data_IF_839197673728
#
_entry.id   IF_839197673728
#
_cell.length_a   1.000
_cell.length_b   1.000
_cell.length_c   1.000
_cell.angle_alpha   90.00
_cell.angle_beta   90.00
_cell.angle_gamma   90.00
#
_symmetry.space_group_name_H-M   'P 1'
#
loop_
_entity.id
_entity.type
_entity.pdbx_description
1 polymer ?
#
# COMPACT_ATOMS: atom_id res chain seq x y z
N UNK A 1 37.90 29.86 14.97
CA UNK A 1 37.33 30.70 14.65
C UNK A 1 35.83 29.75 13.75
N UNK A 2 34.54 29.70 15.16
CA UNK A 2 33.58 29.37 14.07
C UNK A 2 33.22 29.79 12.69
N UNK A 3 32.97 28.50 12.11
CA UNK A 3 32.60 28.77 10.48
C UNK A 3 31.05 29.40 10.38
N UNK A 4 31.46 30.64 10.29
CA UNK A 4 30.29 31.86 9.87
C UNK A 4 29.58 31.85 8.50
N UNK A 5 29.16 30.62 7.99
CA UNK A 5 28.61 30.37 6.87
C UNK A 5 28.79 29.14 6.07
N UNK A 6 27.87 28.50 6.36
CA UNK A 6 27.20 27.36 6.19
C UNK A 6 26.03 27.44 5.75
N UNK A 7 25.96 27.65 4.22
CA UNK A 7 24.97 27.60 3.45
C UNK A 7 23.69 26.51 4.03
N UNK A 8 22.90 26.96 4.68
CA UNK A 8 21.84 25.80 4.94
C UNK A 8 21.40 25.00 4.63
N UNK A 9 21.57 23.70 3.88
CA UNK A 9 20.53 23.24 3.07
C UNK A 9 19.44 22.83 3.91
N UNK A 10 18.21 22.68 2.57
CA UNK A 10 17.01 23.06 3.39
C UNK A 10 16.77 21.08 3.52
N UNK A 11 16.97 21.07 4.65
CA UNK A 11 16.64 19.81 5.45
C UNK A 11 14.67 19.26 5.50
N UNK A 12 14.18 19.21 4.44
CA UNK A 12 12.76 18.66 4.55
C UNK A 12 12.81 17.72 5.49
N UNK A 13 12.53 18.02 7.17
CA UNK A 13 11.94 16.51 7.88
C UNK A 13 10.91 16.70 7.09
N UNK A 14 10.14 15.22 6.95
CA UNK A 14 9.18 14.99 6.64
C UNK A 14 8.93 15.20 8.22
N UNK A 15 7.21 15.18 7.83
CA UNK A 15 6.74 15.78 9.75
C UNK A 15 6.82 15.25 10.62
N UNK A 16 7.75 14.51 11.49
CA UNK A 16 7.98 13.84 12.51
C UNK A 16 7.40 13.89 13.31
N UNK A 17 6.38 13.11 13.40
CA UNK A 17 5.33 12.87 14.65
C UNK A 17 5.68 12.39 15.85
N UNK A 18 6.26 13.69 16.94
CA UNK A 18 6.77 13.36 18.53
C UNK A 18 5.75 13.50 19.69
N UNK A 19 4.77 12.44 19.61
CA UNK A 19 3.72 12.92 20.67
C UNK A 19 4.59 12.63 22.09
N UNK A 20 5.37 11.71 22.21
CA UNK A 20 6.19 11.54 23.58
C UNK A 20 7.39 12.40 23.56
N UNK A 21 7.38 12.98 22.49
CA UNK A 21 8.89 14.10 22.40
C UNK A 21 9.78 13.37 21.64
N UNK A 22 10.56 13.88 21.02
CA UNK A 22 11.59 13.97 20.29
C UNK A 22 13.09 14.48 20.46
N UNK A 23 13.77 14.32 20.79
CA UNK A 23 15.62 15.08 20.61
C UNK A 23 16.24 14.94 19.70
N UNK A 24 16.68 15.89 18.50
CA UNK A 24 17.58 15.43 17.38
C UNK A 24 18.80 15.90 17.83
N UNK A 25 19.45 15.04 17.08
CA UNK A 25 21.35 14.91 17.21
C UNK A 25 21.46 15.20 15.52
N UNK A 26 22.55 15.80 14.77
CA UNK A 26 22.80 16.33 14.20
C UNK A 26 24.27 15.68 13.88
N UNK A 27 24.53 14.75 12.47
CA UNK A 27 25.74 14.37 12.64
C UNK A 27 26.58 14.86 10.65
N UNK A 28 27.63 15.95 10.64
CA UNK A 28 27.68 15.67 8.98
C UNK A 28 28.25 14.98 8.80
N UNK A 29 27.64 14.29 7.36
CA UNK A 29 28.05 13.07 6.79
C UNK A 29 29.26 13.42 5.91
N UNK A 30 29.80 14.61 5.36
CA UNK A 30 30.90 14.64 4.41
C UNK A 30 32.02 15.25 5.37
N UNK A 31 31.83 15.66 6.32
CA UNK A 31 33.17 16.52 6.75
C UNK A 31 34.09 15.78 7.23
N UNK A 32 35.04 15.55 6.80
CA UNK A 32 36.67 14.75 7.21
C UNK A 32 36.65 14.93 8.60
N UNK A 33 36.92 14.44 9.67
CA UNK A 33 37.74 14.31 10.76
C UNK A 33 36.38 14.55 11.79
N UNK A 34 35.31 15.24 11.38
CA UNK A 34 34.22 14.96 12.15
C UNK A 34 33.48 13.00 12.21
N UNK A 35 33.54 12.94 13.57
CA UNK A 35 32.90 11.80 13.94
C UNK A 35 31.83 11.86 15.18
N UNK A 36 31.17 12.72 15.62
CA UNK A 36 30.64 12.65 16.47
C UNK A 36 29.46 13.92 16.19
N UNK A 37 28.19 13.47 17.13
CA UNK A 37 27.23 13.88 17.08
C UNK A 37 26.98 15.03 17.61
N UNK A 38 26.10 15.96 17.03
CA UNK A 38 25.94 17.29 17.90
C UNK A 38 25.35 17.03 19.66
N UNK A 39 25.11 18.17 20.63
CA UNK A 39 24.18 18.13 21.92
C UNK A 39 22.87 17.56 21.32
N UNK A 40 22.21 16.60 21.87
CA UNK A 40 20.66 16.78 21.53
C UNK A 40 20.03 18.23 21.71
N UNK A 41 18.91 18.25 20.83
CA UNK A 41 18.12 19.41 20.83
C UNK A 41 17.62 19.31 22.02
N UNK A 42 16.53 20.87 22.52
CA UNK A 42 15.72 20.31 23.83
C UNK A 42 14.47 19.80 22.94
N UNK A 43 13.77 18.86 23.72
CA UNK A 43 12.88 18.14 23.44
C UNK A 43 11.68 18.58 22.72
N UNK A 44 11.37 18.25 21.46
CA UNK A 44 9.97 18.82 20.63
C UNK A 44 9.32 17.89 20.88
N UNK A 45 8.19 18.44 20.92
CA UNK A 45 6.79 17.66 21.27
C UNK A 45 5.70 17.95 20.21
N UNK A 46 5.45 17.08 19.53
CA UNK A 46 4.52 17.44 18.33
C UNK A 46 2.87 17.73 19.52
N UNK A 47 1.70 18.88 18.62
CA UNK A 47 0.82 18.67 19.34
C UNK A 47 -0.02 17.35 18.79
N UNK A 48 -0.39 16.82 20.39
CA UNK A 48 -0.99 15.43 20.19
C UNK A 48 -2.40 16.23 19.29
N UNK A 49 -2.83 14.92 18.19
CA UNK A 49 -4.12 14.87 17.75
C UNK A 49 -5.20 14.35 19.01
N UNK A 50 -6.46 14.93 18.69
CA UNK A 50 -7.07 14.40 19.66
C UNK A 50 -7.77 12.88 19.39
N UNK A 51 -8.05 12.02 20.16
CA UNK A 51 -8.55 11.22 20.31
C UNK A 51 -9.80 10.61 19.11
N UNK A 52 -9.51 9.92 18.23
CA UNK A 52 -10.41 9.66 17.39
C UNK A 52 -11.87 9.46 18.03
N UNK A 53 -13.39 9.26 17.86
CA UNK A 53 -14.29 9.27 18.47
C UNK A 53 -14.91 7.35 17.92
N UNK A 54 -15.51 7.08 18.76
CA UNK A 54 -15.74 5.50 19.11
C UNK A 54 -16.57 5.61 17.30
N UNK A 55 -16.24 4.25 17.00
CA UNK A 55 -16.58 3.09 15.31
C UNK A 55 -15.57 4.56 14.22
N UNK A 56 -14.94 5.31 14.32
CA UNK A 56 -13.49 5.88 13.60
C UNK A 56 -12.26 5.29 13.05
N UNK A 57 -12.18 5.24 12.18
CA UNK A 57 -10.91 5.09 11.95
C UNK A 57 -10.09 6.04 11.36
N UNK A 58 -9.15 6.50 12.14
CA UNK A 58 -8.07 7.64 11.68
C UNK A 58 -6.74 7.37 10.89
N UNK A 59 -6.50 7.86 9.43
CA UNK A 59 -5.78 7.58 8.75
C UNK A 59 -5.28 8.88 8.48
N UNK A 60 -3.60 8.88 7.89
CA UNK A 60 -2.56 10.00 7.49
C UNK A 60 -2.96 9.33 6.06
N UNK A 61 -3.07 10.30 4.82
CA UNK A 61 -2.87 9.81 3.68
C UNK A 61 -1.56 11.28 3.11
N UNK A 62 -0.29 10.67 2.81
CA UNK A 62 0.44 11.35 1.94
C UNK A 62 0.21 11.97 0.63
N UNK A 63 0.53 13.21 0.44
CA UNK A 63 0.38 13.33 -1.21
C UNK A 63 1.86 14.41 -1.31
N UNK A 64 1.88 13.98 -3.21
CA UNK A 64 3.37 14.68 -3.55
C UNK A 64 3.49 16.44 -3.19
N UNK A 65 4.12 17.03 -2.89
CA UNK A 65 4.03 18.65 -2.52
C UNK A 65 3.37 19.48 -4.08
N UNK A 66 2.65 20.40 -3.57
CA UNK A 66 1.95 21.30 -4.84
C UNK A 66 2.95 22.69 -4.89
N UNK A 67 2.82 22.86 -5.96
CA UNK A 67 3.50 24.08 -6.50
C UNK A 67 3.02 25.06 -5.75
N UNK A 68 1.71 25.05 -5.75
CA UNK A 68 1.03 26.20 -5.10
C UNK A 68 0.38 26.34 -4.01
N UNK A 69 0.25 27.03 -3.07
CA UNK A 69 -0.49 27.14 -1.94
C UNK A 69 -1.97 26.92 -1.68
N UNK A 70 -2.33 26.03 -1.76
CA UNK A 70 -4.02 26.20 -1.36
C UNK A 70 -4.93 26.33 -0.12
N UNK A 71 -6.11 26.73 -0.80
CA UNK A 71 -6.90 27.30 0.61
C UNK A 71 -7.07 25.90 1.45
N UNK A 72 -7.10 25.79 2.47
CA UNK A 72 -7.02 24.96 3.62
C UNK A 72 -8.52 24.09 3.67
N UNK A 73 -9.37 24.82 3.58
CA UNK A 73 -11.11 25.18 3.78
C UNK A 73 -11.26 24.20 2.38
N UNK A 74 -10.74 25.35 1.54
CA UNK A 74 -11.42 24.58 -0.45
C UNK A 74 -10.85 23.04 -0.43
N UNK A 75 -9.24 23.07 -0.07
CA UNK A 75 -8.30 21.80 0.12
C UNK A 75 -9.29 20.93 0.90
N UNK A 76 -9.44 21.02 1.86
CA UNK A 76 -10.49 19.84 3.38
C UNK A 76 -12.03 19.40 2.26
N UNK A 77 -12.58 20.50 1.96
CA UNK A 77 -13.66 19.62 1.35
C UNK A 77 -13.55 19.15 0.02
N UNK A 78 -12.35 19.69 -0.84
CA UNK A 78 -12.13 18.85 -2.20
C UNK A 78 -11.54 17.16 -1.60
N UNK A 79 -10.90 17.48 -0.81
CA UNK A 79 -10.40 15.93 -0.61
C UNK A 79 -11.75 14.85 0.35
N UNK A 80 -12.00 14.81 1.46
CA UNK A 80 -13.09 14.62 1.69
C UNK A 80 -13.98 14.08 0.54
N UNK A 81 -14.39 14.92 -0.24
CA UNK A 81 -15.32 14.72 -1.48
C UNK A 81 -15.08 13.81 -2.55
N UNK A 82 -13.45 13.97 -2.95
CA UNK A 82 -12.92 12.76 -3.33
C UNK A 82 -12.67 11.73 -2.62
N UNK A 83 -11.86 11.13 -1.63
CA UNK A 83 -11.91 10.24 -1.36
C UNK A 83 -13.40 9.52 -1.03
N UNK A 84 -14.46 10.23 -0.34
CA UNK A 84 -15.73 9.97 -0.07
C UNK A 84 -16.06 8.57 -1.92
N UNK A 85 -16.15 10.15 -2.72
CA UNK A 85 -16.76 9.42 -4.02
C UNK A 85 -15.91 8.12 -4.75
N UNK A 86 -14.37 8.25 -3.75
CA UNK A 86 -13.40 7.23 -4.15
C UNK A 86 -14.31 5.81 -3.40
N UNK A 87 -14.15 6.10 -2.53
CA UNK A 87 -14.97 4.96 -1.37
C UNK A 87 -16.68 4.75 -1.83
N UNK A 88 -16.99 5.31 -2.95
CA UNK A 88 -18.77 5.16 -2.74
C UNK A 88 -19.38 5.50 -1.73
N UNK A 89 -18.78 6.26 -0.83
CA UNK A 89 -19.55 6.43 0.50
C UNK A 89 -20.05 7.72 0.27
N UNK A 90 -21.21 8.31 1.40
CA UNK A 90 -21.75 9.75 1.48
C UNK A 90 -20.33 10.20 1.80
N UNK A 91 -20.31 11.75 1.61
CA UNK A 91 -19.24 12.48 2.18
C UNK A 91 -18.97 12.97 3.80
N UNK A 92 -20.13 12.62 4.47
CA UNK A 92 -20.54 12.51 5.83
C UNK A 92 -19.85 11.78 6.71
N UNK A 93 -19.01 10.36 6.06
CA UNK A 93 -18.48 9.51 6.48
C UNK A 93 -16.85 9.48 6.49
N UNK A 94 -16.33 11.43 5.54
CA UNK A 94 -14.77 11.07 5.94
C UNK A 94 -15.17 12.81 6.35
N UNK A 95 -14.16 12.82 7.55
CA UNK A 95 -13.71 14.16 8.17
C UNK A 95 -12.26 14.38 7.95
N UNK A 96 -11.93 15.67 7.56
CA UNK A 96 -10.83 16.14 7.42
C UNK A 96 -10.59 16.38 9.12
N UNK A 97 -9.54 15.95 9.62
CA UNK A 97 -9.08 16.57 11.26
C UNK A 97 -7.81 17.61 10.75
N UNK A 98 -7.20 17.11 10.12
CA UNK A 98 -5.72 18.70 10.00
C UNK A 98 -5.11 18.06 8.42
N UNK A 99 -4.77 19.16 8.22
CA UNK A 99 -4.36 19.21 6.96
C UNK A 99 -2.34 19.81 7.18
N UNK A 100 -1.61 19.43 7.54
CA UNK A 100 -0.06 19.55 7.46
C UNK A 100 0.73 19.60 5.93
N UNK A 101 1.84 20.42 6.53
CA UNK A 101 2.65 20.92 5.54
C UNK A 101 1.75 21.38 4.55
N UNK A 102 0.99 22.34 4.29
CA UNK A 102 0.74 22.78 2.74
C UNK A 102 -0.23 22.17 1.99
N UNK A 103 -0.58 20.86 3.04
CA UNK A 103 -1.41 19.95 2.17
C UNK A 103 -0.65 18.67 1.85
N UNK A 104 0.50 18.59 2.16
CA UNK A 104 1.75 16.91 2.15
C UNK A 104 1.29 15.87 2.69
N UNK A 105 0.26 16.37 4.06
CA UNK A 105 -0.10 15.31 4.78
C UNK A 105 -1.56 15.88 5.00
N UNK A 106 -2.45 14.54 5.42
CA UNK A 106 -4.10 14.88 5.36
C UNK A 106 -4.06 13.94 6.06
N UNK A 107 -5.23 14.41 7.38
CA UNK A 107 -5.50 13.62 8.62
C UNK A 107 -6.91 13.74 8.10
N UNK A 108 -7.55 12.16 8.43
CA UNK A 108 -8.77 12.11 8.19
C UNK A 108 -9.42 11.12 8.96
N UNK A 109 -10.48 11.05 9.51
CA UNK A 109 -11.43 10.03 9.92
C UNK A 109 -12.24 9.42 9.14
N UNK A 110 -12.40 8.27 8.94
CA UNK A 110 -13.18 7.24 8.79
C UNK A 110 -14.02 7.11 9.17
N UNK A 111 -16.12 7.17 9.21
CA UNK A 111 -17.09 6.97 9.83
C UNK A 111 -17.25 5.68 10.07
N UNK A 112 -17.81 4.54 10.36
CA UNK A 112 -18.49 3.45 10.24
C UNK A 112 -20.37 3.86 9.28
N UNK A 113 -20.38 3.38 8.69
CA UNK A 113 -22.19 3.58 8.00
C UNK A 113 -22.91 3.16 9.50
N UNK A 114 -23.85 4.32 9.82
CA UNK A 114 -25.02 4.44 10.74
C UNK A 114 -26.35 3.01 10.46
N UNK A 115 -27.04 2.21 11.06
CA UNK A 115 -27.97 1.16 11.19
C UNK A 115 -28.91 1.62 9.93
N UNK A 116 -28.94 2.67 9.74
CA UNK A 116 -29.86 3.34 8.34
C UNK A 116 -29.28 3.45 7.27
N UNK A 117 -27.60 3.17 7.09
CA UNK A 117 -27.04 3.33 5.61
C UNK A 117 -26.94 2.17 5.20
N UNK A 118 -27.70 1.36 4.01
CA UNK A 118 -27.68 0.06 3.60
C UNK A 118 -26.22 -0.59 3.35
N UNK A 119 -24.90 0.18 3.46
CA UNK A 119 -23.80 -0.44 4.07
C UNK A 119 -23.20 -0.75 4.96
N UNK A 120 -23.19 -1.95 5.55
CA UNK A 120 -22.55 -2.51 6.82
C UNK A 120 -20.92 -2.40 7.40
N UNK A 121 -20.09 -1.53 6.10
CA UNK A 121 -18.60 -1.38 5.86
C UNK A 121 -18.22 -0.36 7.43
N UNK A 122 -17.75 -1.08 7.92
CA UNK A 122 -16.76 -0.55 9.01
C UNK A 122 -15.73 0.35 9.26
N UNK A 123 -15.60 1.13 9.85
CA UNK A 123 -14.50 2.23 9.45
C UNK A 123 -13.11 1.73 9.29
N UNK A 124 -12.67 0.45 9.63
CA UNK A 124 -11.19 -0.42 9.45
C UNK A 124 -11.53 -0.77 8.33
N UNK A 125 -12.35 -1.83 7.47
CA UNK A 125 -12.89 -1.96 5.59
C UNK A 125 -12.98 -0.93 5.17
N UNK A 126 -13.38 0.53 5.64
CA UNK A 126 -13.00 1.88 4.49
C UNK A 126 -11.52 2.36 4.77
N UNK A 127 -10.75 2.05 5.48
CA UNK A 127 -9.58 2.45 5.66
C UNK A 127 -8.73 1.12 4.76
N UNK A 128 -8.99 0.17 4.67
CA UNK A 128 -8.36 -1.00 3.82
C UNK A 128 -8.50 -1.07 2.35
N UNK A 129 -9.77 -0.54 2.37
CA UNK A 129 -10.57 0.06 0.57
C UNK A 129 -9.05 1.27 0.11
N UNK A 130 -9.68 2.09 1.24
CA UNK A 130 -8.72 3.15 0.59
C UNK A 130 -7.46 2.90 -0.14
N UNK A 131 -6.30 2.46 1.23
CA UNK A 131 -5.10 2.05 1.27
C UNK A 131 -5.00 0.91 -0.29
N UNK A 132 -5.95 0.22 -0.50
CA UNK A 132 -6.11 -0.56 -2.08
C UNK A 132 -5.54 0.57 -3.09
N UNK A 133 -6.82 1.69 -3.05
CA UNK A 133 -6.64 2.46 -4.54
C UNK A 133 -6.33 3.44 -4.21
N UNK A 134 -5.01 3.74 -2.90
CA UNK A 134 -4.28 4.84 -2.68
C UNK A 134 -2.54 4.02 -3.37
N UNK A 135 -2.62 2.65 -3.55
CA UNK A 135 -1.64 1.55 -4.11
C UNK A 135 -1.90 1.67 -5.66
N UNK A 136 -2.86 2.06 -6.03
CA UNK A 136 -2.84 1.94 -7.61
C UNK A 136 -3.55 3.14 -8.09
N UNK A 137 -2.13 3.78 -8.98
CA UNK A 137 -2.73 4.63 -10.06
C UNK A 137 -3.79 5.14 -11.07
N UNK A 138 -4.23 3.62 -11.16
CA UNK A 138 -5.47 3.93 -12.13
C UNK A 138 -6.90 3.52 -11.08
N UNK A 139 -6.91 3.53 -9.69
CA UNK A 139 -8.07 3.64 -8.97
C UNK A 139 -8.68 5.02 -9.36
N UNK A 140 -9.67 5.03 -9.52
CA UNK A 140 -11.02 6.49 -9.16
C UNK A 140 -10.42 7.15 -8.31
N UNK A 141 -9.52 6.90 -6.85
CA UNK A 141 -9.13 7.63 -6.10
C UNK A 141 -7.59 9.16 -6.98
N UNK A 142 -7.32 8.37 -8.26
CA UNK A 142 -6.85 9.40 -8.82
C UNK A 142 -7.08 10.33 -9.55
N UNK A 143 -8.68 10.24 -9.62
CA UNK A 143 -9.30 10.66 -11.10
C UNK A 143 -10.31 12.05 -10.21
N UNK A 144 -9.66 12.14 -8.69
CA UNK A 144 -10.34 13.16 -7.97
C UNK A 144 -9.04 14.58 -8.14
N UNK A 145 -9.61 15.69 -7.87
CA UNK A 145 -9.76 17.26 -7.87
C UNK A 145 -7.96 17.39 -7.30
N UNK A 146 -8.30 16.66 -5.91
CA UNK A 146 -6.66 16.73 -4.93
C UNK A 146 -6.21 15.67 -4.75
N UNK A 147 -6.96 14.29 -5.03
CA UNK A 147 -6.35 13.37 -4.72
C UNK A 147 -5.57 12.36 -5.53
N UNK A 148 -5.36 13.23 -6.96
CA UNK A 148 -4.92 12.98 -8.36
C UNK A 148 -3.16 12.65 -7.51
N UNK A 149 -3.02 13.85 -6.45
CA UNK A 149 -1.61 14.08 -6.15
C UNK A 149 -1.39 12.95 -5.05
N UNK A 150 -2.09 11.70 -4.70
CA UNK A 150 -1.51 10.87 -3.65
C UNK A 150 -0.25 9.92 -4.58
N UNK A 151 0.59 10.37 -3.48
CA UNK A 151 2.00 9.30 -3.24
C UNK A 151 1.65 8.12 -3.23
N UNK A 152 1.49 7.50 -4.56
CA UNK A 152 1.09 6.03 -4.54
C UNK A 152 2.14 5.07 -3.86
N UNK A 153 3.85 5.50 -3.69
CA UNK A 153 4.74 4.73 -2.74
C UNK A 153 4.66 4.97 -1.33
N UNK A 154 4.15 6.13 -0.81
CA UNK A 154 3.39 5.81 0.53
C UNK A 154 2.62 5.24 0.87
N UNK A 155 2.80 4.62 2.02
CA UNK A 155 1.80 3.81 2.51
C UNK A 155 1.03 4.77 3.61
N UNK A 156 -0.15 3.90 3.48
CA UNK A 156 -1.72 4.84 4.38
C UNK A 156 -1.14 4.04 5.62
N UNK A 157 -1.39 5.79 6.65
CA UNK A 157 -0.98 5.16 8.00
C UNK A 157 -2.27 4.96 8.73
N UNK A 158 -2.36 4.23 9.30
CA UNK A 158 -3.89 4.51 10.83
C UNK A 158 -2.94 4.74 12.26
N UNK A 159 -3.84 6.04 12.58
CA UNK A 159 -3.08 6.66 14.01
C UNK A 159 -3.93 6.07 14.58
N UNK A 160 -3.83 5.24 15.78
CA UNK A 160 -4.22 4.80 16.79
C UNK A 160 -4.53 5.88 17.90
N UNK A 161 -5.37 5.25 18.68
CA UNK A 161 -5.65 6.29 20.24
C UNK A 161 -4.56 6.87 20.77
N UNK A 162 -3.33 5.59 20.81
CA UNK A 162 -2.35 6.34 21.61
C UNK A 162 -1.64 7.64 20.87
N UNK A 163 -2.21 7.67 19.42
CA UNK A 163 -1.37 9.22 18.88
C UNK A 163 -0.36 8.33 17.68
N UNK A 164 0.13 7.59 18.14
CA UNK A 164 0.90 6.42 17.39
C UNK A 164 0.45 6.12 15.80
N UNK A 165 1.17 6.40 14.75
CA UNK A 165 0.93 6.23 13.11
C UNK A 165 2.08 4.86 13.05
N UNK A 166 0.59 3.80 12.46
CA UNK A 166 1.10 2.69 12.21
C UNK A 166 0.65 2.51 10.68
N UNK A 167 1.57 1.74 10.10
CA UNK A 167 1.06 1.66 8.53
C UNK A 167 0.00 0.82 8.54
N UNK A 168 -0.89 0.83 7.81
CA UNK A 168 -2.29 -0.31 7.70
C UNK A 168 -1.62 -1.34 7.21
N UNK A 169 -1.22 -2.36 7.86
CA UNK A 169 -1.14 -3.86 7.76
C UNK A 169 -1.76 -4.25 6.50
N UNK A 170 -1.05 -4.25 5.01
CA UNK A 170 -1.43 -4.34 4.08
C UNK A 170 -2.53 -5.52 3.76
N UNK A 171 -4.16 -5.77 4.36
CA UNK A 171 -5.29 -6.11 3.95
C UNK A 171 -4.97 -7.42 2.82
N UNK A 172 -3.82 -7.40 2.06
CA UNK A 172 -3.74 -8.67 1.28
C UNK A 172 -3.44 -9.67 2.10
N UNK A 173 -2.93 -9.70 3.47
CA UNK A 173 -2.12 -11.07 4.03
C UNK A 173 -3.19 -11.98 5.41
N UNK A 174 -4.24 -11.14 5.26
CA UNK A 174 -5.19 -12.15 6.25
C UNK A 174 -6.12 -12.43 5.93
N UNK A 175 -7.77 -11.44 5.36
CA UNK A 175 -8.68 -11.58 4.54
C UNK A 175 -8.60 -12.63 3.33
N UNK A 176 -7.29 -12.25 2.40
CA UNK A 176 -6.86 -13.13 1.10
C UNK A 176 -6.90 -14.26 1.89
N UNK A 177 -5.92 -14.62 2.64
CA UNK A 177 -5.33 -15.97 3.26
C UNK A 177 -6.41 -16.42 3.56
N UNK A 178 -7.26 -15.89 4.40
CA UNK A 178 -8.51 -16.49 5.28
C UNK A 178 -9.69 -16.75 4.05
N UNK A 179 -9.85 -16.65 2.84
CA UNK A 179 -10.74 -16.67 1.65
C UNK A 179 -9.95 -17.57 1.60
N UNK A 180 -9.05 -17.52 0.94
CA UNK A 180 -8.37 -18.92 0.03
C UNK A 180 -7.98 -19.96 1.27
N UNK A 181 -7.90 -19.89 2.24
CA UNK A 181 -7.50 -21.16 3.22
C UNK A 181 -9.10 -21.67 3.26
N UNK A 182 -10.08 -21.26 3.14
CA UNK A 182 -11.09 -22.04 3.62
C UNK A 182 -11.90 -22.41 2.28
N UNK A 183 -11.87 -21.85 1.16
CA UNK A 183 -11.89 -22.05 -0.33
C UNK A 183 -11.35 -23.46 -0.48
N UNK A 184 -9.85 -23.59 -0.23
CA UNK A 184 -9.12 -24.67 -0.80
C UNK A 184 -9.57 -25.69 0.42
N UNK A 185 -10.17 -25.52 1.79
CA UNK A 185 -10.42 -26.61 2.74
C UNK A 185 -11.80 -27.09 2.13
N UNK A 186 -12.51 -26.17 1.58
CA UNK A 186 -13.78 -26.69 1.11
C UNK A 186 -13.71 -27.85 -0.39
N UNK A 187 -12.87 -26.80 -0.77
CA UNK A 187 -12.41 -28.12 -2.33
C UNK A 187 -12.18 -29.20 -1.71
N UNK A 188 -11.21 -29.95 -0.65
CA UNK A 188 -10.35 -30.56 -0.10
C UNK A 188 -11.38 -31.59 0.11
N UNK A 189 -12.33 -31.29 1.06
CA UNK A 189 -13.41 -32.00 1.78
C UNK A 189 -14.68 -32.26 0.42
N UNK A 190 -14.64 -31.62 -0.53
CA UNK A 190 -15.74 -32.10 -1.64
C UNK A 190 -14.73 -33.30 -2.56
N UNK A 191 -13.66 -33.08 -2.75
CA UNK A 191 -12.52 -33.94 -3.63
C UNK A 191 -12.79 -35.49 -2.87
N UNK A 192 -12.29 -35.25 -1.28
CA UNK A 192 -12.43 -36.29 -0.36
C UNK A 192 -14.17 -37.08 -0.07
N UNK A 193 -14.60 -36.36 -0.16
CA UNK A 193 -16.23 -36.96 -0.48
C UNK A 193 -16.66 -37.25 -1.60
N UNK A 194 -16.27 -36.60 -2.50
CA UNK A 194 -15.64 -37.30 -4.27
C UNK A 194 -15.32 -39.10 -4.19
N UNK A 195 -14.30 -38.76 -3.78
CA UNK A 195 -13.47 -40.27 -3.88
C UNK A 195 -14.03 -41.01 -3.03
N UNK A 196 -14.55 -41.29 -1.59
CA UNK A 196 -15.21 -41.84 -0.41
C UNK A 196 -16.62 -42.67 -1.45
N UNK A 197 -17.14 -41.47 -2.32
CA UNK A 197 -18.50 -42.43 -3.15
C UNK A 197 -18.53 -42.77 -4.03
N UNK A 198 -17.18 -42.78 -4.73
CA UNK A 198 -16.87 -43.35 -5.75
C UNK A 198 -16.23 -44.94 -5.61
N UNK A 199 -15.48 -45.05 -4.83
CA UNK A 199 -14.76 -45.70 -3.76
C UNK A 199 -15.98 -47.09 -3.26
N UNK A 200 -17.35 -46.56 -2.52
CA UNK A 200 -18.13 -47.45 -2.06
C UNK A 200 -18.89 -47.52 -3.77
N UNK A 201 -19.16 -46.62 -4.60
CA UNK A 201 -20.20 -47.63 -5.69
C UNK A 201 -18.44 -48.61 -6.30
N UNK A 202 -17.31 -48.41 -6.50
CA UNK A 202 -16.77 -49.56 -7.08
C UNK A 202 -16.82 -50.99 -6.27
N UNK A 203 -16.87 -50.72 -4.97
CA UNK A 203 -17.05 -52.36 -4.32
C UNK A 203 -18.58 -52.72 -4.46
N UNK A 204 -19.96 -52.29 -4.63
CA UNK A 204 -20.85 -52.49 -4.56
C UNK A 204 -20.99 -53.10 -5.72
N UNK A 205 -20.25 -52.56 -6.96
CA UNK A 205 -20.63 -53.80 -8.05
C UNK A 205 -19.59 -54.80 -8.66
N UNK A 206 -18.59 -54.81 -7.84
CA UNK A 206 -18.02 -55.70 -8.13
C UNK A 206 -18.08 -57.05 -7.51
N UNK A 207 -19.11 -56.96 -6.62
CA UNK A 207 -19.79 -58.31 -5.81
C UNK A 207 -20.94 -59.28 -7.11
N UNK A 208 -21.32 -58.65 -8.26
CA UNK A 208 -22.21 -59.42 -8.97
C UNK A 208 -21.76 -60.55 -9.90
N UNK A 209 -20.28 -60.71 -10.45
CA UNK A 209 -19.99 -60.85 -11.42
C UNK A 209 -19.00 -62.47 -11.19
N UNK A 210 -19.34 -63.26 -10.86
CA UNK A 210 -18.89 -64.66 -10.86
C UNK A 210 -19.67 -65.65 -12.37
N UNK A 211 -19.36 -65.72 -13.16
CA UNK A 211 -19.13 -66.67 -13.73
C UNK A 211 -18.69 -66.57 -15.28
N UNK A 212 -17.59 -67.86 -15.95
CA UNK A 212 -17.30 -68.20 -17.08
C UNK A 212 -15.90 -67.33 -17.23
N UNK A 213 -15.32 -68.35 -16.81
CA UNK A 213 -14.01 -68.20 -18.21
C UNK A 213 -14.22 -69.27 -19.30
N UNK A 214 -13.25 -69.51 -20.39
CA UNK A 214 -12.05 -68.35 -21.04
C UNK A 214 -11.88 -69.08 -22.13
N UNK A 215 -11.28 -68.13 -23.35
CA UNK A 215 -11.18 -68.61 -24.71
C UNK A 215 -9.59 -67.57 -24.92
N UNK A 216 -8.35 -67.72 -24.91
CA UNK A 216 -7.60 -67.68 -25.72
C UNK A 216 -7.65 -66.53 -26.87
N UNK A 217 -6.77 -65.71 -27.45
CA UNK A 217 -6.06 -65.80 -28.19
C UNK A 217 -4.69 -64.23 -28.19
N UNK A 218 -3.31 -65.09 -28.65
CA UNK A 218 -2.29 -63.76 -28.92
C UNK A 218 -2.11 -62.55 -29.68
N UNK A 219 -1.15 -62.04 -28.85
CA UNK A 219 -0.15 -61.12 -29.95
C UNK A 219 -0.55 -60.68 -30.89
N UNK A 220 -0.19 -59.36 -30.64
CA UNK A 220 0.41 -58.28 -31.54
C UNK A 220 1.20 -57.69 -31.52
N UNK A 221 2.65 -56.97 -31.99
CA UNK A 221 3.57 -56.22 -31.54
C UNK A 221 2.95 -55.22 -32.32
N UNK A 222 3.70 -53.64 -32.36
CA UNK A 222 4.13 -52.65 -33.05
C UNK A 222 3.97 -51.20 -32.32
N UNK A 223 4.02 -50.31 -32.30
CA UNK A 223 5.22 -49.75 -32.77
C UNK A 223 5.13 -47.61 -32.27
N UNK A 224 6.47 -47.50 -31.72
CA UNK A 224 7.44 -46.49 -32.58
C UNK A 224 6.87 -45.03 -33.02
N UNK A 225 7.25 -43.77 -32.05
CA UNK A 225 7.54 -42.78 -33.16
C UNK A 225 8.01 -42.02 -31.42
N UNK A 226 9.17 -41.22 -31.24
CA UNK A 226 10.01 -40.13 -31.62
C UNK A 226 9.62 -39.63 -32.22
N UNK A 227 10.23 -37.70 -31.48
CA UNK A 227 10.33 -36.69 -31.91
C UNK A 227 10.89 -35.81 -30.99
N UNK A 228 11.98 -35.11 -31.00
CA UNK A 228 12.69 -34.06 -31.15
C UNK A 228 12.30 -32.81 -30.87
N UNK A 229 12.66 -32.22 -29.68
CA UNK A 229 13.98 -30.99 -29.58
C UNK A 229 13.74 -29.47 -29.68
N UNK A 230 14.09 -28.89 -29.32
CA UNK A 230 14.70 -27.29 -29.59
C UNK A 230 14.18 -26.49 -28.19
N UNK A 231 15.24 -26.34 -26.94
CA UNK A 231 16.24 -25.01 -27.40
C UNK A 231 15.98 -23.73 -28.10
N UNK A 232 16.06 -23.21 -26.66
CA UNK A 232 16.36 -21.24 -26.69
C UNK A 232 15.71 -20.22 -26.95
N UNK A 233 16.06 -19.24 -26.69
CA UNK A 233 17.17 -18.31 -26.51
C UNK A 233 17.20 -17.71 -25.04
N UNK A 234 18.43 -17.32 -24.03
CA UNK A 234 19.18 -16.14 -23.06
C UNK A 234 18.70 -14.76 -23.61
N UNK A 235 18.20 -13.91 -23.15
CA UNK A 235 18.28 -12.55 -23.36
C UNK A 235 19.43 -11.94 -22.42
N UNK A 236 20.01 -11.68 -23.28
CA UNK A 236 21.33 -10.50 -22.85
C UNK A 236 20.88 -8.90 -23.15
N UNK A 237 20.63 -8.43 -22.07
CA UNK A 237 20.57 -7.25 -21.92
C UNK A 237 21.72 -6.57 -21.92
N UNK A 238 22.36 -5.43 -22.91
CA UNK A 238 23.34 -4.84 -22.95
C UNK A 238 22.98 -3.68 -22.21
N UNK A 239 24.14 -3.58 -21.59
CA UNK A 239 24.78 -1.82 -20.48
C UNK A 239 24.89 -1.36 -21.61
N UNK A 240 23.96 0.18 -21.73
CA UNK A 240 24.04 1.27 -22.61
C UNK A 240 24.16 2.61 -21.60
N UNK A 241 25.56 2.00 -21.60
CA UNK A 241 25.78 3.63 -20.66
C UNK A 241 25.70 5.15 -21.29
N UNK A 242 24.24 6.00 -20.76
CA UNK A 242 24.49 7.03 -21.89
C UNK A 242 24.72 7.93 -20.69
N UNK A 243 26.53 8.66 -21.07
CA UNK A 243 26.48 9.58 -20.09
C UNK A 243 26.02 10.78 -20.64
N UNK A 244 24.77 11.59 -19.39
CA UNK A 244 24.30 12.75 -19.54
C UNK A 244 25.96 13.61 -19.19
N UNK A 245 26.50 14.89 -19.48
CA UNK A 245 26.83 15.99 -19.71
C UNK A 245 25.80 17.00 -19.89
N UNK A 246 25.82 17.61 -18.55
CA UNK A 246 24.62 18.49 -18.76
C UNK A 246 25.55 19.87 -17.47
N UNK A 247 26.50 20.43 -18.69
CA UNK A 247 26.99 21.72 -18.92
C UNK A 247 25.48 22.64 -18.66
N UNK A 248 25.36 23.21 -17.76
CA UNK A 248 24.51 24.43 -17.58
C UNK A 248 25.03 25.52 -16.80
N UNK A 249 26.11 25.99 -16.88
CA UNK A 249 26.27 27.20 -16.29
C UNK A 249 25.42 28.26 -16.45
N UNK A 250 25.62 29.11 -15.08
CA UNK A 250 25.54 30.32 -14.68
C UNK A 250 24.51 31.48 -15.36
N UNK A 251 23.20 31.68 -14.75
CA UNK A 251 22.48 33.17 -14.61
C UNK A 251 22.17 33.57 -13.55
N UNK A 252 23.20 34.27 -12.92
CA UNK A 252 22.76 35.25 -11.57
C UNK A 252 22.69 36.70 -12.70
N UNK A 253 21.39 36.82 -12.47
CA UNK A 253 20.61 38.11 -12.96
C UNK A 253 20.58 38.75 -11.88
N UNK A 254 20.94 39.82 -11.13
CA UNK A 254 20.97 40.96 -10.11
C UNK A 254 18.99 41.37 -10.03
N UNK A 255 18.66 40.69 -8.89
CA UNK A 255 17.61 42.27 -8.44
C UNK A 255 18.51 43.02 -7.58
N UNK A 256 18.88 44.29 -7.72
CA UNK A 256 18.95 45.06 -6.96
C UNK A 256 17.63 45.95 -6.48
N UNK A 257 17.89 46.34 -5.11
CA UNK A 257 16.69 47.35 -4.72
C UNK A 257 16.13 48.43 -5.59
N UNK A 258 14.91 49.07 -5.18
CA UNK A 258 14.30 49.99 -5.37
C UNK A 258 13.45 49.70 -3.61
#
# INVERSE_FOLDING_TARGET
>A
TAATGVNGGSFETQSLRCPAGCAFKVRPLQLRGWNRYSAASPVVKSLALHQPAADTTRIELKLLPSPTPLDTAVFSNAIATDVANALAVSQTRVAVVEVRAGGQFCILDLVAGGPNSGGTSNSLQLAAQLSLLASNPQSALFSGSVTNRIDSTAQLLVIGSDGFAKPLAGSMTLQSLAGNITAIISALVALIGCVCITCRLSNHFSSQTHAYAPASVKSIRNGEKRSKKKRHPKKHYDDDDDDYDSEDDYEASRFTRA
#
